data_IF_573966788837
#
_entry.id   IF_573966788837
#
_cell.length_a   1.000
_cell.length_b   1.000
_cell.length_c   1.000
_cell.angle_alpha   90.00
_cell.angle_beta   90.00
_cell.angle_gamma   90.00
#
_symmetry.space_group_name_H-M   'P 1'
#
loop_
_entity.id
_entity.type
_entity.pdbx_description
1 polymer ?
#
# COMPACT_ATOMS: atom_id res chain seq x y z
N UNK A 1 60.19 22.07 16.00
CA UNK A 1 59.32 21.40 15.06
C UNK A 1 59.02 19.99 15.74
N UNK A 2 58.13 19.36 16.31
CA UNK A 2 56.99 18.93 15.29
C UNK A 2 55.24 18.97 16.32
N UNK A 3 54.75 19.76 16.52
CA UNK A 3 53.50 19.76 17.08
C UNK A 3 52.16 20.03 16.25
N UNK A 4 52.52 21.09 15.27
CA UNK A 4 51.32 21.39 14.50
C UNK A 4 50.66 20.81 13.40
N UNK A 5 50.83 19.48 13.07
CA UNK A 5 50.83 19.47 11.78
C UNK A 5 49.57 17.88 12.17
N UNK A 6 50.03 17.29 13.54
CA UNK A 6 49.11 16.27 14.40
C UNK A 6 47.55 16.33 14.89
N UNK A 7 47.45 18.05 14.88
CA UNK A 7 45.98 18.53 15.17
C UNK A 7 45.33 18.74 13.75
N UNK A 8 45.69 19.00 12.66
CA UNK A 8 44.75 18.93 11.62
C UNK A 8 44.03 17.91 11.04
N UNK A 9 44.94 16.82 11.21
CA UNK A 9 44.37 15.53 10.58
C UNK A 9 43.43 15.08 11.22
N UNK A 10 43.40 15.21 12.69
CA UNK A 10 42.47 15.03 13.83
C UNK A 10 41.15 15.63 13.41
N UNK A 11 41.10 16.78 13.17
CA UNK A 11 40.28 17.64 13.20
C UNK A 11 39.41 17.27 11.17
N UNK A 12 40.41 16.72 10.44
CA UNK A 12 39.44 16.42 9.26
C UNK A 12 38.85 14.77 9.33
N UNK A 13 39.16 14.21 10.01
CA UNK A 13 38.85 12.32 10.39
C UNK A 13 37.20 12.89 11.15
N UNK A 14 37.27 14.02 12.15
CA UNK A 14 36.08 14.42 13.04
C UNK A 14 34.94 14.56 12.21
N UNK A 15 34.92 15.36 10.47
CA UNK A 15 34.14 15.99 10.12
C UNK A 15 33.66 14.92 8.95
N UNK A 16 34.43 14.17 8.95
CA UNK A 16 34.10 12.47 7.86
C UNK A 16 32.77 11.53 8.50
N UNK A 17 32.55 12.02 9.66
CA UNK A 17 31.29 11.19 10.32
C UNK A 17 30.15 11.36 10.58
N UNK A 18 29.78 12.89 10.15
CA UNK A 18 28.55 13.38 9.91
C UNK A 18 27.95 13.27 8.51
N UNK A 19 27.84 11.87 8.49
CA UNK A 19 26.63 11.31 7.43
C UNK A 19 25.43 11.73 8.37
N UNK A 20 24.92 12.41 8.60
CA UNK A 20 23.54 12.96 7.96
C UNK A 20 22.85 11.56 7.65
N UNK A 21 22.39 11.26 8.44
CA UNK A 21 21.28 10.38 8.32
C UNK A 21 20.13 11.40 7.86
N UNK A 22 19.98 11.81 6.86
CA UNK A 22 18.87 12.25 6.65
C UNK A 22 17.78 10.89 6.74
N UNK A 23 16.92 10.98 7.64
CA UNK A 23 15.64 10.31 7.94
C UNK A 23 14.64 11.65 7.27
N UNK A 24 14.49 10.67 6.07
CA UNK A 24 13.38 11.46 5.42
C UNK A 24 12.28 11.25 6.59
N UNK A 25 11.68 12.36 6.93
CA UNK A 25 10.25 12.21 7.82
C UNK A 25 9.59 12.47 6.33
N UNK A 26 9.75 11.37 5.75
CA UNK A 26 8.23 11.01 4.58
C UNK A 26 6.50 11.15 6.11
N UNK A 27 6.33 11.94 5.96
CA UNK A 27 4.99 11.92 6.64
C UNK A 27 4.90 10.77 6.33
N UNK A 28 4.50 9.79 7.71
CA UNK A 28 3.92 8.18 7.63
C UNK A 28 2.54 8.00 7.40
N UNK A 29 2.36 8.22 6.26
CA UNK A 29 0.51 7.88 6.41
C UNK A 29 0.11 7.01 6.70
N UNK A 30 0.66 6.47 7.73
CA UNK A 30 0.56 5.22 8.28
C UNK A 30 -0.28 5.48 10.08
N UNK A 31 0.41 6.81 9.73
CA UNK A 31 -0.11 7.71 11.65
C UNK A 31 -1.89 7.97 11.18
N UNK A 32 -2.24 8.28 10.00
CA UNK A 32 -3.75 8.21 9.53
C UNK A 32 -4.62 7.50 10.66
N UNK A 33 -4.09 6.18 11.04
CA UNK A 33 -5.19 5.33 12.09
C UNK A 33 -4.68 5.10 13.45
N UNK A 34 -5.54 5.76 14.09
CA UNK A 34 -5.28 5.93 15.54
C UNK A 34 -4.87 4.47 16.63
N UNK A 35 -5.45 3.72 15.65
CA UNK A 35 -5.94 1.84 16.14
C UNK A 35 -4.09 1.22 15.63
N UNK A 36 -3.39 1.72 15.09
CA UNK A 36 -1.88 1.49 14.68
C UNK A 36 -2.37 0.33 13.95
N UNK A 37 -3.22 -0.27 13.19
CA UNK A 37 -3.73 -1.49 12.22
C UNK A 37 -2.93 -0.85 11.07
N UNK A 38 -2.98 -0.24 10.70
CA UNK A 38 -2.18 0.21 9.48
C UNK A 38 -0.78 -0.27 9.41
N UNK A 39 -0.09 0.45 10.39
CA UNK A 39 1.28 0.20 10.56
C UNK A 39 1.41 -1.49 11.02
N UNK A 40 0.35 -2.37 11.43
CA UNK A 40 0.39 -3.48 11.87
C UNK A 40 0.37 -4.86 10.28
N UNK A 41 -0.56 -4.33 9.71
CA UNK A 41 -0.77 -4.86 8.35
C UNK A 41 0.29 -4.39 7.23
N UNK A 42 1.15 -3.28 7.36
CA UNK A 42 2.53 -3.05 6.46
C UNK A 42 3.21 -3.88 6.72
N UNK A 43 3.62 -4.21 8.48
CA UNK A 43 4.80 -4.95 8.66
C UNK A 43 4.37 -6.26 8.61
N UNK A 44 3.37 -6.83 8.68
CA UNK A 44 2.81 -8.07 7.92
C UNK A 44 3.02 -8.69 6.69
N UNK A 45 2.79 -7.72 6.25
CA UNK A 45 2.86 -7.42 4.29
C UNK A 45 4.07 -8.13 3.92
N UNK A 46 5.18 -7.12 4.44
CA UNK A 46 6.30 -7.50 4.48
C UNK A 46 6.77 -8.29 4.52
N UNK A 47 6.90 -8.99 5.81
CA UNK A 47 7.30 -10.08 6.93
C UNK A 47 6.58 -11.39 4.99
N UNK A 48 5.60 -11.52 4.96
CA UNK A 48 4.45 -12.51 4.54
C UNK A 48 5.59 -12.55 2.83
N UNK A 49 5.20 -11.30 2.13
CA UNK A 49 6.28 -11.17 1.04
C UNK A 49 7.96 -11.47 0.97
N UNK A 50 8.78 -10.91 1.92
CA UNK A 50 10.34 -11.65 2.07
C UNK A 50 10.43 -12.88 2.44
N UNK A 51 9.75 -13.76 3.09
CA UNK A 51 9.29 -15.23 3.52
C UNK A 51 9.14 -16.07 2.50
N UNK A 52 8.25 -15.56 1.89
CA UNK A 52 7.84 -16.61 0.33
C UNK A 52 8.59 -16.68 -0.59
N UNK A 53 9.43 -14.94 -1.23
CA UNK A 53 9.87 -15.25 -2.44
C UNK A 53 11.06 -15.64 -1.83
N UNK A 54 11.49 -15.37 -0.68
CA UNK A 54 13.04 -15.11 -0.28
C UNK A 54 14.23 -15.00 -1.09
N UNK A 55 14.34 -13.51 -1.66
CA UNK A 55 16.06 -12.94 -1.81
C UNK A 55 16.22 -12.46 -1.41
N UNK A 56 16.41 -12.57 -0.26
CA UNK A 56 17.31 -12.13 0.72
C UNK A 56 16.69 -10.38 0.99
N UNK A 57 17.75 -9.39 0.87
CA UNK A 57 16.91 -8.03 0.94
C UNK A 57 16.77 -7.33 -0.26
N UNK A 58 16.49 -7.67 -1.22
CA UNK A 58 16.55 -7.53 -2.77
C UNK A 58 14.72 -7.02 -3.00
N UNK A 59 14.51 -5.78 -2.25
CA UNK A 59 13.29 -5.18 -2.06
C UNK A 59 12.66 -5.31 -3.53
N UNK A 60 13.34 -4.73 -4.76
CA UNK A 60 12.76 -4.18 -5.58
C UNK A 60 12.73 -5.48 -6.72
N UNK A 61 13.36 -6.17 -6.82
CA UNK A 61 12.73 -7.87 -7.09
C UNK A 61 11.97 -8.88 -6.47
N UNK A 62 12.12 -8.43 -5.30
CA UNK A 62 10.40 -9.07 -4.11
C UNK A 62 9.38 -8.62 -4.76
N UNK A 63 9.12 -6.94 -4.59
CA UNK A 63 8.02 -6.60 -4.92
C UNK A 63 7.05 -6.78 -6.45
N UNK A 64 8.46 -7.00 -6.80
CA UNK A 64 8.27 -6.74 -8.72
C UNK A 64 8.04 -8.40 -9.30
N UNK A 65 8.42 -9.21 -8.47
CA UNK A 65 8.20 -10.80 -9.14
C UNK A 65 6.28 -10.98 -8.51
N UNK A 66 6.12 -10.08 -7.63
CA UNK A 66 5.03 -10.44 -6.71
C UNK A 66 3.89 -9.78 -7.45
N UNK A 67 4.33 -8.43 -7.81
CA UNK A 67 3.22 -7.57 -8.97
C UNK A 67 2.93 -8.86 -10.52
N UNK A 68 4.37 -9.32 -10.72
CA UNK A 68 3.79 -10.17 -12.14
C UNK A 68 3.14 -11.29 -11.83
N UNK A 69 3.18 -11.93 -10.75
CA UNK A 69 2.45 -13.00 -10.43
C UNK A 69 0.95 -12.78 -10.15
N UNK A 70 0.74 -11.71 -9.44
CA UNK A 70 -0.52 -10.56 -9.33
C UNK A 70 -1.27 -10.25 -10.90
N UNK A 71 -0.07 -9.73 -11.73
CA UNK A 71 -0.85 -9.05 -13.23
C UNK A 71 -0.91 -10.57 -13.59
N UNK A 72 -0.54 -11.56 -13.41
CA UNK A 72 -0.30 -13.36 -14.23
C UNK A 72 -1.23 -14.23 -13.79
N UNK A 73 -1.87 -13.89 -12.87
CA UNK A 73 -2.42 -14.65 -11.73
C UNK A 73 -2.13 -15.79 -11.72
N UNK A 74 -0.90 -15.81 -11.25
CA UNK A 74 -0.35 -17.32 -11.15
C UNK A 74 0.35 -17.07 -9.41
N UNK A 75 -0.01 -16.47 -8.72
CA UNK A 75 0.19 -16.01 -7.07
C UNK A 75 -0.31 -17.35 -6.22
N UNK A 76 0.29 -18.01 -5.65
CA UNK A 76 0.26 -19.19 -4.37
C UNK A 76 -0.85 -18.91 -3.88
N UNK A 77 -2.15 -17.99 -3.39
CA UNK A 77 -2.78 -17.48 -2.50
C UNK A 77 -3.21 -18.59 -1.04
N UNK A 78 -2.34 -19.61 -1.25
CA UNK A 78 -2.28 -20.68 -0.25
C UNK A 78 -1.18 -20.62 0.73
N UNK A 79 0.08 -19.45 0.25
CA UNK A 79 1.58 -20.26 0.76
C UNK A 79 1.90 -18.96 1.07
N UNK A 80 1.71 -17.96 0.79
CA UNK A 80 1.60 -16.25 0.60
C UNK A 80 1.42 -15.73 1.80
N UNK A 81 -0.06 -15.79 2.12
CA UNK A 81 0.00 -14.94 3.22
C UNK A 81 -0.09 -15.87 4.97
N UNK A 82 0.69 -15.28 6.06
CA UNK A 82 0.27 -15.78 7.46
C UNK A 82 -1.39 -15.66 7.92
N UNK A 83 -1.33 -16.41 8.94
CA UNK A 83 -2.22 -16.26 9.54
C UNK A 83 -2.72 -14.79 10.47
N UNK A 84 -1.39 -13.90 10.56
CA UNK A 84 -2.04 -12.79 11.10
C UNK A 84 -2.12 -11.97 9.61
N UNK A 85 -1.95 -12.32 8.97
CA UNK A 85 -2.30 -11.17 8.03
C UNK A 85 -3.83 -11.25 7.38
N UNK A 86 -4.20 -12.94 7.97
CA UNK A 86 -5.67 -13.37 7.49
C UNK A 86 -6.52 -12.78 8.78
N UNK A 87 -6.25 -12.55 9.83
CA UNK A 87 -6.98 -12.06 11.28
C UNK A 87 -6.64 -10.51 10.60
N UNK A 88 -5.58 -10.11 10.73
CA UNK A 88 -5.89 -8.23 9.50
C UNK A 88 -7.07 -8.12 9.17
N UNK A 89 -6.91 -8.94 7.78
CA UNK A 89 -7.59 -8.50 7.21
C UNK A 89 -9.21 -9.17 7.70
N UNK A 90 -9.56 -9.54 8.59
CA UNK A 90 -11.06 -9.86 9.55
C UNK A 90 -11.04 -8.68 10.22
N UNK A 91 -9.88 -8.09 10.49
CA UNK A 91 -10.01 -6.94 11.52
C UNK A 91 -10.80 -5.64 10.31
N UNK A 92 -10.12 -5.84 9.28
CA UNK A 92 -10.61 -4.61 8.08
C UNK A 92 -11.81 -4.93 8.07
N UNK A 93 -12.76 -6.20 7.55
CA UNK A 93 -13.58 -5.97 7.50
C UNK A 93 -14.49 -6.08 8.67
N UNK A 94 -14.52 -6.24 9.79
CA UNK A 94 -15.42 -5.61 10.86
C UNK A 94 -15.40 -3.81 10.65
N UNK A 95 -14.41 -3.56 10.53
CA UNK A 95 -14.27 -1.83 10.80
C UNK A 95 -14.42 -1.01 9.91
N UNK A 96 -14.78 -1.71 8.77
CA UNK A 96 -14.99 -1.29 7.02
C UNK A 96 -16.70 -0.33 7.01
N UNK A 97 -17.37 -0.36 7.91
CA UNK A 97 -18.44 0.93 8.34
C UNK A 97 -17.63 2.19 8.96
N UNK A 98 -16.96 1.84 9.62
CA UNK A 98 -16.44 3.15 9.94
C UNK A 98 -15.74 4.35 8.48
N UNK A 99 -16.22 5.83 8.73
CA UNK A 99 -15.83 6.82 7.69
C UNK A 99 -14.31 6.65 7.53
N UNK A 100 -13.23 6.46 8.71
CA UNK A 100 -12.01 5.99 8.81
C UNK A 100 -11.24 5.01 8.10
N UNK A 101 -12.18 4.18 7.81
CA UNK A 101 -11.95 3.03 7.04
C UNK A 101 -11.00 2.82 5.70
N UNK A 102 -10.23 1.98 5.46
CA UNK A 102 -9.49 1.97 3.81
C UNK A 102 -10.35 1.16 3.31
N UNK A 103 -11.57 0.22 3.56
CA UNK A 103 -12.41 0.01 2.42
C UNK A 103 -13.55 0.36 2.98
N UNK A 104 -14.60 0.88 1.91
CA UNK A 104 -15.91 0.94 2.04
C UNK A 104 -17.06 0.31 1.16
N UNK A 105 -17.72 0.16 1.42
CA UNK A 105 -18.98 -0.45 0.77
C UNK A 105 -19.58 0.21 -0.62
N UNK A 106 -18.94 -0.51 -1.67
CA UNK A 106 -19.04 -0.62 -3.40
C UNK A 106 -20.07 0.59 -3.58
N UNK A 107 -21.60 0.36 -2.68
CA UNK A 107 -22.77 1.38 -3.20
C UNK A 107 -22.16 2.79 -2.33
N UNK A 108 -22.08 2.62 -1.23
CA UNK A 108 -21.56 4.24 -0.81
C UNK A 108 -20.62 4.91 -1.56
N UNK A 109 -19.51 4.02 -2.07
CA UNK A 109 -18.06 4.52 -2.90
C UNK A 109 -19.01 4.66 -4.35
N UNK A 110 -19.99 4.51 -5.16
CA UNK A 110 -20.64 4.56 -6.17
C UNK A 110 -21.61 6.02 -6.15
N UNK A 111 -22.54 5.73 -4.79
CA UNK A 111 -23.09 7.31 -4.65
C UNK A 111 -22.17 8.31 -4.45
N UNK A 112 -21.38 8.60 -4.26
CA UNK A 112 -20.31 9.65 -4.43
C UNK A 112 -20.22 10.07 -5.52
N UNK A 113 -20.57 9.29 -6.38
CA UNK A 113 -20.24 9.39 -8.01
C UNK A 113 -21.57 10.40 -8.62
N UNK A 114 -22.74 9.36 -8.01
CA UNK A 114 -24.07 10.12 -8.62
C UNK A 114 -24.57 11.54 -8.06
N UNK A 115 -24.03 12.40 -7.62
CA UNK A 115 -24.16 13.88 -7.46
C UNK A 115 -23.57 14.49 -8.82
N UNK A 116 -22.99 13.64 -9.73
CA UNK A 116 -22.12 14.06 -10.97
C UNK A 116 -23.42 13.55 -11.99
N UNK A 117 -24.56 12.24 -11.50
CA UNK A 117 -25.22 11.94 -12.90
C UNK A 117 -26.55 11.59 -12.58
N UNK A 118 -27.45 12.59 -12.80
CA UNK A 118 -29.03 12.17 -12.64
C UNK A 118 -29.04 11.33 -13.62
N UNK A 119 -29.70 10.08 -12.91
CA UNK A 119 -30.33 8.86 -13.54
C UNK A 119 -30.96 7.46 -12.55
N UNK A 120 -32.28 7.48 -12.47
CA UNK A 120 -32.88 6.78 -12.20
C UNK A 120 -32.38 5.27 -11.34
N UNK A 121 -32.71 4.98 -9.73
CA UNK A 121 -32.74 3.75 -9.10
C UNK A 121 -33.60 2.44 -9.91
N UNK A 122 -32.27 1.56 -9.75
CA UNK A 122 -32.54 0.17 -9.96
C UNK A 122 -32.91 0.09 -8.60
N UNK A 123 -34.12 -0.79 -7.46
CA UNK A 123 -34.08 -1.43 -6.55
C UNK A 123 -33.45 -2.45 -6.18
N UNK A 124 -32.44 -2.03 -4.38
CA UNK A 124 -31.80 -3.05 -4.57
C UNK A 124 -32.23 -4.01 -3.68
N UNK A 125 -31.96 -5.32 -3.93
CA UNK A 125 -32.02 -6.19 -3.59
C UNK A 125 -31.17 -6.71 -2.48
N UNK A 126 -32.17 -6.36 -0.81
CA UNK A 126 -31.31 -6.62 0.11
C UNK A 126 -30.69 -7.73 0.85
N UNK A 127 -30.40 -8.83 -0.25
CA UNK A 127 -29.65 -10.38 0.39
C UNK A 127 -28.44 -10.31 -0.32
N UNK A 128 -27.74 -9.51 -1.08
CA UNK A 128 -26.75 -9.87 -1.83
C UNK A 128 -25.26 -9.06 -0.63
N UNK A 129 -24.49 -10.38 -0.37
CA UNK A 129 -23.08 -9.90 0.30
C UNK A 129 -22.40 -8.65 -0.41
N UNK A 130 -22.66 -8.02 0.68
CA UNK A 130 -21.70 -6.07 0.32
C UNK A 130 -20.45 -6.24 0.01
N UNK A 131 -20.35 -6.08 -1.31
CA UNK A 131 -18.86 -5.79 -1.84
C UNK A 131 -18.20 -4.92 -1.25
N UNK A 132 -17.30 -5.05 -0.66
CA UNK A 132 -16.44 -3.93 -0.03
C UNK A 132 -15.34 -3.56 -1.38
N UNK A 133 -15.07 -2.40 -1.32
CA UNK A 133 -14.03 -1.67 -2.54
C UNK A 133 -12.92 -0.46 -1.39
N UNK A 134 -11.79 -1.03 -1.98
CA UNK A 134 -10.42 0.23 -1.53
C UNK A 134 -11.13 1.47 -1.49
N UNK A 135 -11.38 1.74 -0.82
CA UNK A 135 -11.61 4.01 -1.04
C UNK A 135 -10.20 5.13 -1.41
N UNK A 136 -10.83 4.91 -2.39
CA UNK A 136 -9.25 5.61 -3.37
C UNK A 136 -10.25 6.89 -3.02
N UNK A 137 -10.77 7.75 -2.22
CA UNK A 137 -11.16 8.93 -2.02
C UNK A 137 -11.14 9.10 0.12
N UNK A 138 -10.46 8.14 0.10
CA UNK A 138 -9.73 8.21 1.77
C UNK A 138 -9.40 8.94 2.27
N UNK A 139 -8.68 9.24 3.11
CA UNK A 139 -7.58 10.10 3.58
C UNK A 139 -6.29 9.27 3.63
N UNK A 140 -6.45 8.12 3.86
CA UNK A 140 -4.76 7.45 3.71
C UNK A 140 -4.22 7.24 2.31
N UNK A 141 -5.35 6.92 1.44
CA UNK A 141 -4.87 7.02 0.06
C UNK A 141 -4.43 8.31 -0.46
N UNK A 142 -5.39 9.26 -0.02
CA UNK A 142 -4.90 10.59 -0.58
C UNK A 142 -3.95 11.79 0.30
N UNK A 143 -3.23 10.89 0.98
CA UNK A 143 -2.12 11.03 2.15
C UNK A 143 -0.74 10.23 1.18
N UNK A 144 -0.66 9.13 0.30
CA UNK A 144 -0.07 8.75 -0.29
C UNK A 144 0.18 9.31 -1.71
N UNK A 145 -0.84 9.79 -1.80
CA UNK A 145 -0.81 10.43 -3.26
C UNK A 145 -0.06 12.00 -3.41
N UNK A 146 -0.76 12.69 -2.25
CA UNK A 146 0.06 13.96 -2.07
C UNK A 146 1.64 14.21 -1.24
N UNK A 147 1.75 12.95 -0.51
CA UNK A 147 2.88 12.82 0.35
C UNK A 147 3.99 12.47 -0.98
N UNK A 148 4.10 11.66 -2.38
CA UNK A 148 4.34 11.25 -3.19
C UNK A 148 4.83 11.91 -4.05
N UNK A 149 6.62 12.20 -4.66
CA UNK A 149 6.97 12.20 -5.68
C UNK A 149 6.77 12.26 -7.18
N UNK A 150 6.82 10.82 -7.22
CA UNK A 150 6.19 10.56 -8.20
C UNK A 150 5.26 10.99 -9.06
N UNK A 151 5.09 11.74 -10.24
CA UNK A 151 3.59 11.91 -11.29
C UNK A 151 2.94 10.86 -11.85
N UNK A 152 3.81 9.86 -12.12
CA UNK A 152 2.95 8.29 -12.80
C UNK A 152 2.12 7.77 -11.30
N UNK A 153 2.79 7.36 -10.14
CA UNK A 153 2.02 7.12 -9.57
C UNK A 153 0.92 7.98 -8.78
N UNK A 154 1.22 9.00 -8.56
CA UNK A 154 -0.30 10.10 -8.21
C UNK A 154 -1.40 10.03 -9.53
N UNK A 155 -1.04 10.11 -10.72
CA UNK A 155 -1.74 9.55 -11.68
C UNK A 155 -2.48 8.27 -11.67
N UNK A 156 -1.60 7.22 -11.53
CA UNK A 156 -2.23 5.78 -11.55
C UNK A 156 -3.43 6.19 -10.39
N UNK A 157 -3.12 6.71 -8.72
CA UNK A 157 -4.23 7.02 -8.39
C UNK A 157 -5.19 7.95 -8.78
N UNK A 158 -5.37 9.47 -9.43
CA UNK A 158 -6.32 10.05 -10.18
C UNK A 158 -7.15 9.06 -11.10
N UNK A 159 -6.49 8.22 -11.59
CA UNK A 159 -7.61 7.30 -12.21
C UNK A 159 -8.56 6.47 -11.54
N UNK A 160 -8.34 5.61 -10.85
CA UNK A 160 -8.81 4.56 -9.75
C UNK A 160 -9.52 5.87 -8.52
N UNK A 161 -9.38 6.86 -8.66
CA UNK A 161 -10.42 7.98 -8.07
C UNK A 161 -11.70 8.49 -8.98
N UNK A 162 -11.41 7.98 -10.22
CA UNK A 162 -12.87 8.65 -11.14
C UNK A 162 -13.20 6.99 -11.26
N UNK A 163 -12.34 6.30 -11.40
CA UNK A 163 -12.73 4.60 -11.43
C UNK A 163 -12.22 3.38 -10.73
N UNK A 164 -12.89 3.07 -9.50
CA UNK A 164 -12.56 2.67 -8.76
C UNK A 164 -12.25 0.60 -8.92
N UNK A 165 -13.58 0.66 -10.27
CA UNK A 165 -13.97 -0.94 -10.41
C UNK A 165 -12.77 -1.53 -11.66
N UNK A 166 -11.40 -1.41 -10.93
CA UNK A 166 -10.52 -2.09 -11.69
C UNK A 166 -9.68 -2.95 -10.93
N UNK A 167 -9.32 -4.11 -11.93
CA UNK A 167 -9.02 -5.47 -11.24
C UNK A 167 -7.70 -5.20 -11.03
N UNK A 168 -7.70 -5.98 -9.76
CA UNK A 168 -5.93 -5.95 -8.97
C UNK A 168 -5.20 -6.00 -9.76
N UNK A 169 -5.44 -7.06 -11.02
CA UNK A 169 -4.03 -7.51 -11.68
C UNK A 169 -3.75 -6.34 -12.93
N UNK A 170 -4.57 -5.32 -13.25
CA UNK A 170 -4.13 -4.28 -14.20
C UNK A 170 -3.90 -3.75 -13.15
N UNK A 171 -4.06 -3.08 -12.34
CA UNK A 171 -3.59 -2.24 -11.19
C UNK A 171 -2.23 -2.64 -11.11
N UNK A 172 -1.48 -4.03 -10.48
CA UNK A 172 -0.32 -4.66 -10.65
C UNK A 172 0.60 -4.47 -11.68
N UNK A 173 0.00 -4.60 -13.22
CA UNK A 173 0.41 -4.60 -14.12
C UNK A 173 1.39 -2.81 -14.00
N UNK A 174 0.22 -1.73 -13.74
CA UNK A 174 0.36 -0.20 -13.95
C UNK A 174 1.99 0.24 -13.03
N UNK A 175 1.38 -0.46 -11.97
CA UNK A 175 2.55 -0.44 -10.92
C UNK A 175 3.51 -1.30 -11.42
N UNK A 176 3.81 -2.45 -11.69
CA UNK A 176 5.38 -2.69 -11.92
C UNK A 176 6.33 -2.51 -12.80
N UNK A 177 5.45 -1.33 -13.97
CA UNK A 177 6.60 -0.64 -14.57
C UNK A 177 6.49 0.86 -14.39
N UNK A 178 6.44 1.30 -13.09
CA UNK A 178 7.30 2.57 -12.19
C UNK A 178 8.27 2.42 -12.26
N UNK A 179 9.13 3.52 -12.84
CA UNK A 179 10.82 3.32 -12.09
C UNK A 179 10.98 2.94 -11.00
N UNK A 180 12.62 2.15 -10.96
CA UNK A 180 12.92 1.62 -10.04
C UNK A 180 13.12 2.70 -8.72
N UNK A 181 13.36 4.04 -8.83
CA UNK A 181 13.51 5.22 -8.13
C UNK A 181 11.76 5.08 -7.27
N UNK A 182 11.03 5.64 -8.11
CA UNK A 182 9.68 5.68 -7.81
C UNK A 182 9.04 4.36 -6.67
N UNK A 183 9.61 3.12 -7.64
CA UNK A 183 8.81 1.99 -7.19
C UNK A 183 9.43 1.85 -5.36
N UNK A 184 11.00 2.36 -5.45
CA UNK A 184 11.50 1.73 -3.93
C UNK A 184 10.93 3.40 -2.94
N UNK A 185 9.69 3.91 -3.25
CA UNK A 185 9.10 4.77 -2.38
C UNK A 185 8.19 4.44 -1.42
N UNK A 186 8.00 4.54 -0.36
CA UNK A 186 7.19 4.20 1.32
C UNK A 186 5.74 3.93 0.40
N UNK A 187 5.47 5.01 -0.33
CA UNK A 187 3.72 5.38 -0.59
C UNK A 187 3.52 4.47 -1.47
N UNK A 188 4.38 4.31 -2.59
CA UNK A 188 4.12 2.64 -3.51
C UNK A 188 4.12 1.83 -3.33
N UNK A 189 5.33 1.08 -2.27
CA UNK A 189 4.97 -0.18 -1.16
C UNK A 189 3.62 -0.19 -0.24
N UNK A 190 3.35 0.72 0.17
CA UNK A 190 1.84 1.13 1.05
C UNK A 190 0.49 1.00 0.07
N UNK A 191 0.91 1.05 -1.19
CA UNK A 191 -0.28 0.90 -2.03
C UNK A 191 -0.58 -0.65 -2.44
N UNK A 192 0.72 -0.85 -2.76
CA UNK A 192 0.92 -2.58 -3.03
C UNK A 192 0.48 -2.85 -1.80
N UNK A 193 0.62 -2.78 -0.56
CA UNK A 193 0.08 -3.27 0.64
C UNK A 193 -1.33 -3.48 0.65
N UNK A 194 -1.74 -2.71 0.44
CA UNK A 194 -3.13 -2.45 0.95
C UNK A 194 -3.98 -2.17 -0.65
N UNK A 195 -3.88 -2.06 -1.32
CA UNK A 195 -5.00 -1.94 -2.63
C UNK A 195 -5.05 -3.07 -3.66
N UNK A 196 -3.54 -3.98 -3.72
CA UNK A 196 -3.10 -5.11 -4.12
C UNK A 196 -3.06 -6.34 -3.00
N UNK A 197 -2.05 -6.39 -1.99
CA UNK A 197 -2.26 -7.44 -0.92
C UNK A 197 -3.63 -7.81 -0.98
N UNK A 198 -3.88 -6.92 0.69
CA UNK A 198 -5.23 -6.69 1.43
C UNK A 198 -6.28 -6.92 0.40
N UNK A 199 -6.37 -5.92 -0.19
CA UNK A 199 -7.37 -6.35 -1.61
C UNK A 199 -7.87 -7.86 -1.61
N UNK A 200 -6.96 -8.68 -2.18
CA UNK A 200 -7.01 -9.91 -2.72
C UNK A 200 -7.38 -10.91 -1.51
N UNK A 201 -6.67 -10.48 -0.49
CA UNK A 201 -7.10 -10.85 0.94
C UNK A 201 -8.35 -10.97 1.30
N UNK A 202 -9.27 -9.86 1.16
CA UNK A 202 -10.36 -9.20 1.72
C UNK A 202 -11.35 -10.57 1.00
N UNK A 203 -11.18 -10.36 -0.46
CA UNK A 203 -12.07 -11.59 -1.18
C UNK A 203 -11.62 -13.04 -0.83
N UNK A 204 -10.43 -13.74 -0.47
CA UNK A 204 -10.53 -14.88 -0.12
C UNK A 204 -10.39 -15.33 1.46
N UNK A 205 -9.90 -14.57 2.68
CA UNK A 205 -9.95 -14.67 3.91
C UNK A 205 -10.69 -15.85 4.12
N UNK A 206 -12.11 -15.94 3.59
CA UNK A 206 -12.96 -17.16 4.20
C UNK A 206 -12.37 -18.39 3.60
N UNK A 207 -11.60 -19.21 2.86
CA UNK A 207 -10.86 -19.84 2.66
C UNK A 207 -10.22 -20.34 3.69
N UNK A 208 -9.78 -19.91 4.58
CA UNK A 208 -8.94 -19.95 5.19
C UNK A 208 -9.56 -20.13 6.44
N UNK A 209 -9.63 -21.40 6.81
CA UNK A 209 -10.15 -21.79 8.70
C UNK A 209 -9.77 -21.55 9.36
#
# INVERSE_FOLDING_TARGET
>A
MPLKIRSRIIASILLLFFKVNYSQSGNSCLTIDDTGIINKAFNSFEKDLFKYYNFGNDSTKTYRTFLAEVASLSLDLRKLPSDNSIQLTRKFKQIASDKKSLWIKLSEYESQDIVKKSYTDPSIKKDEKEVLIFNYRGGFIQCLKNTSSSEDFKDIINNLENDGNVSTSLISQKIYYLTDKEFSTLQVKNFIAFDIYYSILMVIEKAFK
#
